data_IF_673872985866
#
_entry.id   IF_673872985866
#
_cell.length_a   1.000
_cell.length_b   1.000
_cell.length_c   1.000
_cell.angle_alpha   90.00
_cell.angle_beta   90.00
_cell.angle_gamma   90.00
#
_symmetry.space_group_name_H-M   'P 1'
#
loop_
_entity.id
_entity.type
_entity.pdbx_description
1 polymer ?
#
# COMPACT_ATOMS: atom_id res chain seq x y z
N UNK A 1 12.21 -4.93 -28.56
CA UNK A 1 12.13 -3.63 -27.88
C UNK A 1 10.64 -2.94 -27.79
N UNK A 2 10.32 -2.63 -28.95
CA UNK A 2 8.63 -2.06 -28.88
C UNK A 2 7.57 -2.87 -28.32
N UNK A 3 7.31 -4.37 -28.86
CA UNK A 3 6.36 -5.16 -28.42
C UNK A 3 6.82 -5.53 -27.01
N UNK A 4 7.94 -5.36 -26.31
CA UNK A 4 7.93 -5.88 -24.79
C UNK A 4 7.67 -4.90 -24.20
N UNK A 5 7.66 -3.22 -24.66
CA UNK A 5 7.15 -1.58 -24.08
C UNK A 5 5.89 -1.91 -24.03
N UNK A 6 4.89 -2.37 -25.32
CA UNK A 6 4.09 -2.55 -25.66
C UNK A 6 3.05 -3.36 -24.67
N UNK A 7 3.69 -4.59 -23.99
CA UNK A 7 3.26 -5.72 -23.28
C UNK A 7 2.95 -4.56 -22.06
N UNK A 8 4.39 -3.94 -21.40
CA UNK A 8 4.86 -3.12 -20.15
C UNK A 8 3.43 -2.17 -20.28
N UNK A 9 2.74 -1.39 -20.80
CA UNK A 9 1.99 -0.27 -21.07
C UNK A 9 1.20 -0.75 -20.71
N UNK A 10 0.44 -1.79 -21.74
CA UNK A 10 -0.69 -2.40 -21.27
C UNK A 10 -1.14 -3.47 -19.94
N UNK A 11 -0.13 -3.70 -19.51
CA UNK A 11 0.04 -4.53 -18.04
C UNK A 11 -0.17 -2.87 -17.14
N UNK A 12 0.56 -2.16 -16.89
CA UNK A 12 0.83 -0.64 -16.16
C UNK A 12 -0.76 -0.16 -16.48
N UNK A 13 -1.28 0.30 -17.17
CA UNK A 13 -2.75 0.27 -17.48
C UNK A 13 -3.96 -0.56 -17.05
N UNK A 14 -3.84 -1.84 -17.36
CA UNK A 14 -5.06 -2.61 -16.09
C UNK A 14 -4.45 -2.53 -14.67
N UNK A 15 -3.06 -2.21 -14.14
CA UNK A 15 -2.57 -2.03 -13.20
C UNK A 15 -3.30 -0.76 -12.37
N UNK A 16 -3.26 0.65 -13.25
CA UNK A 16 -3.98 1.82 -13.08
C UNK A 16 -5.41 1.75 -13.05
N UNK A 17 -6.08 1.28 -13.51
CA UNK A 17 -7.41 1.04 -13.99
C UNK A 17 -8.42 0.49 -12.30
N UNK A 18 -7.08 -0.92 -12.33
CA UNK A 18 -7.60 -1.67 -10.95
C UNK A 18 -7.07 -0.82 -9.66
N UNK A 19 -6.31 -0.31 -9.21
CA UNK A 19 -6.47 0.83 -8.48
C UNK A 19 -6.91 2.07 -8.09
N UNK A 20 -7.54 2.26 -9.44
CA UNK A 20 -8.78 3.37 -9.17
C UNK A 20 -9.64 3.32 -9.20
N UNK A 21 -10.56 2.20 -9.26
CA UNK A 21 -11.27 1.41 -9.05
C UNK A 21 -11.57 0.69 -7.36
N UNK A 22 -10.07 0.59 -6.75
CA UNK A 22 -10.46 0.30 -5.47
C UNK A 22 -10.34 1.84 -4.78
N UNK A 23 -9.35 3.09 -5.61
CA UNK A 23 -9.70 4.34 -4.57
C UNK A 23 -11.40 4.65 -4.59
N UNK A 24 -12.34 4.37 -5.53
CA UNK A 24 -13.38 5.02 -6.00
C UNK A 24 -14.18 4.25 -4.56
N UNK A 25 -14.06 2.91 -4.20
CA UNK A 25 -14.50 2.06 -3.08
C UNK A 25 -14.36 2.96 -2.23
N UNK A 26 -13.38 3.36 -1.42
CA UNK A 26 -13.42 3.89 0.15
C UNK A 26 -13.39 3.27 1.33
N UNK A 27 -13.11 2.15 1.70
CA UNK A 27 -13.45 1.55 2.42
C UNK A 27 -12.85 0.17 2.89
N UNK A 28 -13.09 -0.34 4.07
CA UNK A 28 -11.83 -1.66 4.36
C UNK A 28 -11.83 -2.61 3.22
N UNK A 29 -13.09 -2.86 2.86
CA UNK A 29 -13.23 -4.19 1.67
C UNK A 29 -12.12 -3.36 0.92
N UNK A 30 -12.07 -2.22 0.13
CA UNK A 30 -11.45 -1.32 -1.09
C UNK A 30 -9.98 -2.08 -0.38
N UNK A 31 -9.74 -1.85 0.73
CA UNK A 31 -8.01 -1.69 1.17
C UNK A 31 -8.08 -3.29 1.25
N UNK A 32 -8.73 -4.34 1.42
CA UNK A 32 -8.20 -5.52 1.91
C UNK A 32 -7.75 -6.10 0.62
N UNK A 33 -8.59 -5.88 -0.52
CA UNK A 33 -8.47 -5.85 -1.90
C UNK A 33 -7.48 -5.52 -2.66
N UNK A 34 -7.31 -4.13 -1.99
CA UNK A 34 -5.42 -3.80 -3.03
C UNK A 34 -4.81 -4.25 -2.27
N UNK A 35 -4.43 -5.13 -0.75
CA UNK A 35 -3.41 -5.96 -0.32
C UNK A 35 -3.82 -7.22 -1.49
N UNK A 36 -4.81 -7.83 -1.46
CA UNK A 36 -4.80 -8.63 -2.17
C UNK A 36 -4.57 -8.98 -3.53
N UNK A 37 -4.41 -7.88 -4.17
CA UNK A 37 -4.06 -8.09 -5.86
C UNK A 37 -2.38 -7.26 -5.58
N UNK A 38 -1.73 -6.91 -4.93
CA UNK A 38 -0.71 -5.87 -4.13
C UNK A 38 -0.27 -7.73 -4.16
N UNK A 39 -0.25 -8.71 -3.54
CA UNK A 39 0.44 -9.58 -3.73
C UNK A 39 0.47 -10.73 -5.01
N UNK A 40 -0.22 -10.75 -5.25
CA UNK A 40 0.07 -11.23 -6.46
C UNK A 40 0.32 -10.56 -7.86
N UNK A 41 0.50 -9.13 -7.50
CA UNK A 41 1.32 -8.09 -8.76
C UNK A 41 2.89 -8.25 -7.90
N UNK A 42 3.48 -8.64 -6.77
CA UNK A 42 4.78 -8.69 -6.44
C UNK A 42 5.81 -9.08 -7.16
N UNK A 43 5.67 -10.81 -7.87
CA UNK A 43 5.94 -11.83 -8.75
C UNK A 43 6.36 -11.01 -10.31
N UNK A 44 4.89 -10.54 -10.69
CA UNK A 44 4.69 -9.23 -12.22
C UNK A 44 5.71 -8.37 -12.30
N UNK A 45 5.74 -7.19 -10.44
CA UNK A 45 7.13 -6.16 -10.67
C UNK A 45 8.41 -6.82 -10.97
N UNK A 46 8.60 -7.72 -9.80
CA UNK A 46 9.76 -8.54 -10.07
C UNK A 46 9.89 -9.09 -11.96
N UNK A 47 9.41 -9.59 -12.13
CA UNK A 47 9.66 -9.68 -13.62
C UNK A 47 9.90 -8.71 -14.80
N UNK A 48 8.77 -7.69 -14.49
CA UNK A 48 9.05 -6.37 -15.39
C UNK A 48 10.34 -5.60 -14.81
N UNK A 49 10.50 -5.90 -13.79
CA UNK A 49 12.38 -5.30 -13.70
C UNK A 49 13.32 -5.96 -14.32
N UNK A 50 13.41 -7.27 -14.16
CA UNK A 50 14.41 -8.09 -14.97
C UNK A 50 14.35 -7.29 -16.50
N UNK A 51 13.02 -7.28 -17.14
CA UNK A 51 12.71 -7.32 -18.66
C UNK A 51 13.17 -5.65 -18.70
N UNK A 52 12.91 -4.72 -17.99
CA UNK A 52 13.48 -3.29 -18.17
C UNK A 52 14.87 -3.39 -18.05
N UNK A 53 15.35 -4.10 -17.30
CA UNK A 53 17.22 -4.19 -17.19
C UNK A 53 17.12 -4.95 -18.49
N UNK A 54 16.69 -5.78 -19.25
CA UNK A 54 17.59 -6.50 -20.54
C UNK A 54 16.67 -5.08 -21.85
N UNK A 55 15.72 -4.84 -21.83
CA UNK A 55 15.62 -3.74 -22.49
C UNK A 55 16.59 -2.46 -22.78
N UNK A 56 16.87 -2.37 -21.65
CA UNK A 56 17.98 -0.91 -21.19
C UNK A 56 19.24 -1.79 -22.34
N UNK A 57 20.05 -3.17 -22.02
CA UNK A 57 20.87 -3.61 -22.35
C UNK A 57 20.89 -3.36 -23.90
N UNK A 58 19.52 -3.64 -24.37
CA UNK A 58 19.90 -4.02 -25.55
C UNK A 58 19.55 -2.50 -26.77
N UNK A 59 19.35 -1.57 -25.69
CA UNK A 59 19.33 -0.37 -26.43
C UNK A 59 20.54 -0.11 -26.23
N UNK A 60 21.30 0.07 -25.35
CA UNK A 60 22.86 0.31 -25.19
C UNK A 60 23.39 -0.73 -26.74
N UNK A 61 23.20 -1.59 -26.83
CA UNK A 61 23.65 -2.58 -27.56
C UNK A 61 23.29 -1.98 -29.20
N UNK A 62 22.37 -1.76 -29.19
CA UNK A 62 21.77 -1.18 -31.04
C UNK A 62 22.07 0.32 -31.48
N UNK A 63 23.33 0.42 -31.27
CA UNK A 63 23.77 1.70 -32.58
C UNK A 63 23.09 2.04 -33.76
N UNK A 64 22.48 0.97 -34.54
CA UNK A 64 21.98 0.91 -36.41
C UNK A 64 20.84 0.66 -36.10
N UNK A 65 20.11 0.70 -35.08
CA UNK A 65 18.68 0.78 -35.20
C UNK A 65 17.91 2.34 -36.09
N UNK A 66 17.09 2.24 -36.99
CA UNK A 66 16.51 3.34 -38.08
C UNK A 66 16.06 4.39 -37.02
N UNK A 67 15.96 5.74 -37.38
CA UNK A 67 15.70 7.05 -36.23
C UNK A 67 14.13 6.89 -36.21
N UNK A 68 13.45 6.35 -37.10
CA UNK A 68 11.95 5.82 -36.80
C UNK A 68 11.37 5.54 -35.69
N UNK A 69 12.20 4.12 -35.56
CA UNK A 69 12.55 2.98 -34.56
C UNK A 69 12.59 3.42 -33.61
N UNK A 70 13.66 4.30 -33.45
CA UNK A 70 14.65 4.91 -32.24
C UNK A 70 13.70 5.89 -32.07
N UNK A 71 13.24 6.80 -32.14
CA UNK A 71 11.74 7.82 -31.89
C UNK A 71 10.82 7.16 -31.35
N UNK A 72 10.37 5.92 -31.89
CA UNK A 72 8.79 5.39 -31.32
C UNK A 72 9.27 4.67 -30.13
N UNK A 73 10.56 3.64 -29.48
CA UNK A 73 10.71 2.94 -28.97
C UNK A 73 11.07 4.15 -27.56
N UNK A 74 11.60 5.41 -27.72
CA UNK A 74 11.66 6.63 -26.78
C UNK A 74 10.28 7.08 -26.65
N UNK A 75 9.32 7.51 -27.33
CA UNK A 75 7.47 7.40 -26.81
C UNK A 75 7.03 6.43 -26.23
N UNK A 76 7.68 5.27 -26.17
CA UNK A 76 6.58 4.10 -25.95
C UNK A 76 7.42 4.00 -24.09
N UNK A 77 9.08 4.60 -24.02
CA UNK A 77 9.41 4.33 -22.38
C UNK A 77 9.20 5.33 -22.04
N UNK A 78 8.58 6.94 -22.43
CA UNK A 78 8.45 8.07 -21.77
C UNK A 78 6.94 7.65 -21.00
N UNK A 79 5.62 6.94 -22.20
CA UNK A 79 4.42 6.32 -21.81
C UNK A 79 4.61 5.18 -20.69
N UNK A 80 5.56 4.52 -20.55
CA UNK A 80 5.50 3.18 -19.34
C UNK A 80 6.34 4.40 -18.61
N UNK A 81 6.99 5.52 -18.24
CA UNK A 81 7.30 5.95 -17.28
C UNK A 81 6.44 6.78 -16.47
N UNK A 82 5.80 7.41 -17.47
CA UNK A 82 4.71 8.37 -16.80
C UNK A 82 3.39 7.48 -16.49
N UNK A 83 3.33 6.28 -16.75
CA UNK A 83 2.17 5.66 -15.67
C UNK A 83 2.88 4.38 -15.11
N UNK A 84 4.28 4.34 -14.61
CA UNK A 84 4.67 4.29 -13.25
C UNK A 84 4.97 5.36 -12.35
N UNK A 85 5.14 6.62 -12.84
CA UNK A 85 4.94 7.51 -11.85
C UNK A 85 3.48 7.66 -11.37
N UNK A 86 2.28 7.22 -12.11
CA UNK A 86 0.88 7.50 -11.30
C UNK A 86 0.69 6.10 -10.86
N UNK A 87 1.02 5.37 -10.91
CA UNK A 87 0.68 4.13 -9.99
C UNK A 87 1.79 3.98 -9.06
N UNK A 88 2.85 4.54 -8.60
CA UNK A 88 3.38 5.33 -7.26
C UNK A 88 2.35 6.03 -6.44
N UNK A 89 2.02 7.00 -7.21
CA UNK A 89 1.42 7.79 -6.31
C UNK A 89 -0.03 7.39 -6.16
N UNK A 90 -0.66 6.43 -6.73
CA UNK A 90 -1.88 5.82 -6.26
C UNK A 90 -1.38 4.14 -4.94
N UNK A 91 -0.18 4.07 -5.03
CA UNK A 91 0.01 3.37 -3.75
C UNK A 91 0.75 4.30 -2.52
N UNK A 92 0.88 5.22 -2.93
CA UNK A 92 1.41 6.70 -1.73
C UNK A 92 0.11 7.02 -1.24
N UNK A 93 -1.04 7.18 -1.66
CA UNK A 93 -2.37 7.33 -1.19
C UNK A 93 -2.88 6.21 -0.63
N UNK A 94 -2.53 5.13 -1.08
CA UNK A 94 -3.33 3.68 -0.57
C UNK A 94 -2.43 3.90 0.62
N UNK A 95 -1.37 4.04 1.25
CA UNK A 95 -0.50 3.83 2.33
C UNK A 95 -1.32 4.73 2.71
N UNK A 96 -1.53 6.29 2.60
CA UNK A 96 -1.43 7.07 3.41
C UNK A 96 -3.19 7.10 4.12
N UNK A 97 -4.07 6.63 3.85
CA UNK A 97 -5.05 5.97 4.37
C UNK A 97 -5.13 4.77 5.03
N UNK A 98 -4.49 3.75 4.88
CA UNK A 98 -3.96 3.00 5.86
C UNK A 98 -3.25 3.27 6.82
N UNK A 99 -2.38 4.09 6.81
CA UNK A 99 -1.91 4.67 8.20
C UNK A 99 -2.99 5.70 8.75
N UNK A 100 -3.76 6.26 8.32
CA UNK A 100 -5.28 7.02 9.02
C UNK A 100 -5.94 6.02 9.62
N UNK A 101 -6.50 5.08 8.88
CA UNK A 101 -7.01 3.71 9.61
C UNK A 101 -6.41 3.08 10.52
N UNK A 102 -4.74 2.83 10.80
CA UNK A 102 -4.30 2.13 11.71
C UNK A 102 -4.39 3.36 12.66
N UNK A 103 -4.83 4.42 12.61
CA UNK A 103 -3.94 4.99 13.94
C UNK A 103 -5.65 5.46 14.47
N UNK A 104 -6.96 5.50 13.89
CA UNK A 104 -8.08 5.27 14.36
C UNK A 104 -8.63 4.16 15.45
N UNK A 105 -8.11 2.79 14.94
CA UNK A 105 -7.75 1.58 15.33
C UNK A 105 -6.84 1.68 16.90
N UNK A 106 -6.25 2.36 16.81
CA UNK A 106 -4.93 2.03 17.67
C UNK A 106 -5.77 3.27 18.87
N UNK A 107 -6.21 4.43 18.43
CA UNK A 107 -6.88 5.42 19.49
C UNK A 107 -8.20 4.42 20.54
N UNK A 108 -8.69 3.82 19.72
CA UNK A 108 -9.98 3.29 20.23
C UNK A 108 -9.46 1.96 20.90
N UNK A 109 -8.03 1.62 20.83
CA UNK A 109 -7.98 0.08 21.62
C UNK A 109 -7.32 1.00 22.72
N UNK A 110 -7.03 2.23 22.60
CA UNK A 110 -6.23 3.09 24.04
C UNK A 110 -6.78 3.15 24.97
N UNK A 111 -8.49 3.85 24.40
CA UNK A 111 -9.76 4.23 24.54
C UNK A 111 -9.99 3.08 25.77
N UNK A 112 -10.39 1.76 24.84
CA UNK A 112 -10.97 0.05 25.21
C UNK A 112 -10.04 -0.28 26.78
N UNK A 113 -8.89 0.12 26.87
CA UNK A 113 -7.53 -0.01 27.92
C UNK A 113 -7.72 0.61 29.30
N UNK A 114 -8.05 2.06 28.62
CA UNK A 114 -8.30 3.01 29.34
C UNK A 114 -9.70 2.60 30.59
N UNK A 115 -10.68 2.32 29.98
CA UNK A 115 -12.26 1.91 30.12
C UNK A 115 -12.16 0.72 31.27
N UNK A 116 -11.36 -0.94 30.51
CA UNK A 116 -11.17 -1.40 31.36
C UNK A 116 -10.47 -1.11 32.96
N UNK A 117 -9.35 0.00 32.56
CA UNK A 117 -8.54 0.18 33.60
C UNK A 117 -9.20 0.79 35.42
N UNK A 118 -10.26 1.25 34.30
CA UNK A 118 -11.49 2.04 35.28
C UNK A 118 -11.88 1.18 36.17
N UNK A 119 -12.63 -0.09 35.34
CA UNK A 119 -13.70 -0.62 35.55
C UNK A 119 -13.09 -1.61 36.53
N UNK A 120 -11.80 -2.17 36.40
CA UNK A 120 -10.97 -2.89 37.59
C UNK A 120 -10.70 -1.81 38.65
N UNK A 121 -10.65 -0.42 38.76
CA UNK A 121 -10.46 -0.17 39.71
C UNK A 121 -12.25 0.04 40.24
N UNK A 122 -13.23 0.14 40.04
CA UNK A 122 -14.29 0.11 40.21
C UNK A 122 -15.00 -1.28 41.01
N UNK A 123 -14.16 -2.27 41.27
CA UNK A 123 -14.43 -3.46 41.97
C UNK A 123 -14.85 -3.42 43.03
N UNK A 124 -16.19 -3.48 43.73
CA UNK A 124 -16.67 -3.71 44.56
C UNK A 124 -15.71 -4.95 45.32
N UNK A 125 -15.38 -4.57 46.50
CA UNK A 125 -14.90 -6.07 47.46
C UNK A 125 -13.36 -5.36 47.97
N UNK A 126 -13.09 -4.21 48.49
CA UNK A 126 -12.44 -3.89 49.67
C UNK A 126 -12.62 -3.44 50.74
N UNK A 127 -14.02 -2.68 50.65
CA UNK A 127 -14.72 -2.46 51.80
C UNK A 127 -15.36 -3.30 53.40
N UNK A 128 -14.16 -4.31 53.49
CA UNK A 128 -14.24 -5.38 54.66
C UNK A 128 -12.85 -5.45 55.16
N UNK A 129 -12.50 -4.83 55.59
CA UNK A 129 -11.39 -4.92 56.57
C UNK A 129 -12.52 -4.80 58.24
N UNK A 130 -13.27 -5.53 58.85
CA UNK A 130 -13.56 -5.25 60.18
C UNK A 130 -12.40 -5.23 61.21
N UNK A 131 -11.15 -4.23 61.41
CA UNK A 131 -10.62 -4.58 62.20
C UNK A 131 -9.91 -3.11 62.65
N UNK A 132 -10.25 -1.91 62.69
CA UNK A 132 -9.28 -1.20 63.19
C UNK A 132 -10.27 -0.46 64.62
N UNK A 133 -10.47 -1.43 66.03
CA UNK A 133 -11.20 -1.02 66.97
C UNK A 133 -9.63 0.19 67.49
N UNK A 134 -10.07 1.46 67.54
CA UNK A 134 -9.56 2.55 67.95
C UNK A 134 -9.19 2.34 69.53
N UNK A 135 -8.07 2.21 69.73
CA UNK A 135 -7.96 1.82 71.33
C UNK A 135 -6.72 3.06 71.81
N UNK A 136 -7.34 4.17 72.09
CA UNK A 136 -7.50 5.03 73.37
C UNK A 136 -8.13 5.90 73.52
N UNK A 137 -8.65 4.86 74.58
CA UNK A 137 -9.33 5.88 75.91
C UNK A 137 -8.43 4.97 77.18
#
# INVERSE_FOLDING_TARGET
>A
MSAMLDRQIAWMMTVMQDLEEVESGGNEAALEQLVALQKMREEELAAMLREQEFLLAEWRAAPGIPDEERARIRRLAESAANLAEQIGKCYDRAVAWAKAEMKQCSEAMQSLRRGRDMLTRYQPGMDEAPGFIDRKA
#
